data_IF_732754907373
#
_entry.id   IF_732754907373
#
_cell.length_a   1.000
_cell.length_b   1.000
_cell.length_c   1.000
_cell.angle_alpha   90.00
_cell.angle_beta   90.00
_cell.angle_gamma   90.00
#
_symmetry.space_group_name_H-M   'P 1'
#
loop_
_entity.id
_entity.type
_entity.pdbx_description
1 polymer ?
#
# COMPACT_ATOMS: atom_id res chain seq x y z
N UNK A 1 35.13 20.84 -9.29
CA UNK A 1 33.94 20.20 -9.20
C UNK A 1 33.15 20.01 -7.99
N UNK A 2 32.08 20.75 -7.67
CA UNK A 2 31.11 20.79 -6.46
C UNK A 2 30.35 21.23 -6.98
N UNK A 3 29.28 20.46 -5.91
CA UNK A 3 27.97 20.30 -5.68
C UNK A 3 26.51 20.49 -6.82
N UNK A 4 26.35 18.74 -6.32
CA UNK A 4 24.71 18.74 -6.67
C UNK A 4 23.70 18.05 -5.03
N UNK A 5 23.75 18.93 -4.37
CA UNK A 5 23.08 18.28 -3.48
C UNK A 5 21.07 19.01 -3.92
N UNK A 6 20.68 17.93 -4.15
CA UNK A 6 18.81 17.72 -4.08
C UNK A 6 18.08 17.65 -3.09
N UNK A 7 17.65 18.06 -2.40
CA UNK A 7 16.76 17.97 -0.83
C UNK A 7 15.42 17.35 -2.17
N UNK A 8 14.99 16.19 -1.51
CA UNK A 8 13.19 15.97 -1.69
C UNK A 8 12.18 16.30 -0.97
N UNK A 9 12.11 17.16 -0.62
CA UNK A 9 10.64 17.36 0.29
C UNK A 9 9.25 17.07 -0.15
N UNK A 10 8.48 16.56 1.15
CA UNK A 10 7.45 16.18 1.46
C UNK A 10 6.61 16.33 0.39
N UNK A 11 5.48 15.58 0.14
CA UNK A 11 4.68 15.27 -0.74
C UNK A 11 3.57 14.60 0.41
N UNK A 12 2.82 15.63 1.09
CA UNK A 12 1.12 16.45 1.74
C UNK A 12 0.22 15.41 0.96
N UNK A 13 -1.11 15.12 2.20
CA UNK A 13 -1.88 14.01 1.80
C UNK A 13 -2.81 15.28 1.65
N UNK A 14 -3.63 15.11 0.72
CA UNK A 14 -5.02 15.67 0.38
C UNK A 14 -5.39 15.39 -0.56
N UNK A 15 -6.89 14.10 -0.67
CA UNK A 15 -7.96 14.37 -1.40
C UNK A 15 -9.08 13.86 -0.91
N UNK A 16 -9.82 14.72 -0.50
CA UNK A 16 -11.11 15.18 0.52
C UNK A 16 -11.69 15.13 -0.80
N UNK A 17 -12.16 13.71 -0.99
CA UNK A 17 -13.54 13.69 -2.48
C UNK A 17 -14.81 14.09 -1.73
N UNK A 18 -15.17 15.47 -2.46
CA UNK A 18 -16.15 16.15 -2.29
C UNK A 18 -17.29 15.56 -2.74
N UNK A 19 -18.30 15.19 -1.94
CA UNK A 19 -19.24 13.98 -2.85
C UNK A 19 -20.42 15.44 -3.82
N UNK A 20 -20.94 14.96 -4.92
CA UNK A 20 -21.68 15.88 -5.54
C UNK A 20 -23.09 16.40 -4.92
N UNK A 21 -23.08 17.10 -4.63
CA UNK A 21 -24.76 17.94 -4.32
C UNK A 21 -26.12 17.12 -4.95
N UNK A 22 -27.18 16.89 -4.34
CA UNK A 22 -28.62 16.51 -5.07
C UNK A 22 -28.89 17.53 -5.55
N UNK A 23 -29.61 17.44 -6.89
CA UNK A 23 -30.65 18.54 -7.55
C UNK A 23 -32.03 18.52 -6.71
N UNK A 24 -32.81 19.89 -6.73
CA UNK A 24 -34.29 19.80 -5.89
C UNK A 24 -35.37 19.40 -6.75
N UNK A 25 -36.56 19.39 -6.31
CA UNK A 25 -37.59 18.70 -6.65
C UNK A 25 -38.75 20.06 -7.39
N UNK A 26 -38.47 19.66 -8.98
CA UNK A 26 -39.28 20.76 -9.17
C UNK A 26 -40.84 20.02 -9.78
N UNK A 27 -41.98 20.76 -9.34
CA UNK A 27 -43.54 19.19 -9.39
C UNK A 27 -44.30 20.41 -10.65
N UNK A 28 -45.30 19.78 -10.90
CA UNK A 28 -46.71 20.35 -11.69
C UNK A 28 -46.47 19.77 -12.92
N UNK A 29 -47.72 19.19 -13.40
CA UNK A 29 -49.09 19.76 -13.04
C UNK A 29 -50.66 18.68 -13.78
N UNK A 30 -51.06 18.39 -13.41
CA UNK A 30 -52.28 17.81 -13.49
C UNK A 30 -52.94 16.54 -14.17
N UNK A 31 -53.66 15.67 -13.67
CA UNK A 31 -54.85 15.87 -13.64
C UNK A 31 -55.82 14.84 -12.63
N UNK A 32 -56.69 15.56 -11.83
CA UNK A 32 -57.94 14.77 -11.12
C UNK A 32 -58.80 13.37 -11.55
N UNK A 33 -58.96 12.86 -10.69
CA UNK A 33 -60.39 12.89 -9.53
C UNK A 33 -60.18 11.03 -9.14
N UNK A 34 -60.94 11.31 -7.99
CA UNK A 34 -61.72 9.97 -7.32
C UNK A 34 -62.17 8.33 -7.58
N UNK A 35 -61.61 7.70 -7.05
CA UNK A 35 -62.71 6.65 -6.64
C UNK A 35 -62.32 4.70 -7.23
N UNK A 36 -62.86 3.97 -6.51
CA UNK A 36 -62.28 2.93 -6.29
C UNK A 36 -62.05 1.33 -7.00
N UNK A 37 -61.48 0.91 -7.43
CA UNK A 37 -61.45 -0.73 -8.33
C UNK A 37 -60.37 -1.75 -7.73
N UNK A 38 -61.06 -3.35 -7.57
CA UNK A 38 -60.56 -4.09 -7.34
C UNK A 38 -59.74 -4.56 -8.11
N UNK A 39 -58.80 -5.86 -7.82
CA UNK A 39 -57.82 -7.03 -7.86
C UNK A 39 -58.26 -7.98 -9.20
N UNK A 40 -57.19 -8.73 -10.03
CA UNK A 40 -55.85 -8.86 -9.69
C UNK A 40 -55.21 -9.71 -11.10
N UNK A 41 -54.19 -9.15 -11.82
CA UNK A 41 -53.90 -10.41 -12.60
C UNK A 41 -52.32 -10.21 -13.34
N UNK A 42 -51.66 -10.96 -13.18
CA UNK A 42 -50.77 -11.95 -14.23
C UNK A 42 -49.42 -11.24 -14.88
N UNK A 43 -48.43 -11.64 -14.27
CA UNK A 43 -47.32 -12.33 -14.77
C UNK A 43 -46.92 -11.57 -16.38
N UNK A 44 -45.38 -12.44 -16.06
CA UNK A 44 -43.97 -13.19 -15.51
C UNK A 44 -43.21 -12.23 -15.72
N UNK A 45 -41.76 -12.54 -14.84
CA UNK A 45 -40.41 -11.91 -14.92
C UNK A 45 -39.44 -11.99 -16.46
N UNK A 46 -39.38 -11.16 -17.53
CA UNK A 46 -38.48 -11.43 -17.93
C UNK A 46 -37.13 -10.52 -18.49
N UNK A 47 -36.00 -10.50 -17.77
CA UNK A 47 -34.83 -10.69 -18.47
C UNK A 47 -33.56 -10.61 -17.19
N UNK A 48 -32.68 -11.34 -17.69
CA UNK A 48 -31.26 -11.59 -16.36
C UNK A 48 -30.02 -10.79 -17.78
N UNK A 49 -29.33 -9.98 -16.90
CA UNK A 49 -28.02 -9.93 -16.77
C UNK A 49 -27.92 -8.91 -17.47
N UNK A 50 -27.83 -7.90 -16.25
CA UNK A 50 -26.88 -6.66 -16.38
C UNK A 50 -26.31 -6.43 -15.12
N UNK A 51 -25.26 -6.69 -15.04
CA UNK A 51 -23.87 -6.76 -14.38
C UNK A 51 -23.07 -6.09 -15.07
N UNK A 52 -23.61 -4.81 -14.67
CA UNK A 52 -21.93 -3.63 -15.57
C UNK A 52 -21.32 -3.01 -13.92
N UNK A 53 -21.03 -4.04 -13.24
CA UNK A 53 -19.87 -3.52 -12.71
C UNK A 53 -18.71 -3.92 -14.07
N UNK A 54 -18.06 -2.92 -14.26
CA UNK A 54 -16.89 -3.21 -15.25
C UNK A 54 -15.85 -4.05 -14.82
N UNK A 55 -15.96 -5.46 -14.83
CA UNK A 55 -14.35 -5.86 -14.76
C UNK A 55 -13.21 -5.10 -15.41
N UNK A 56 -12.52 -4.60 -14.26
CA UNK A 56 -11.37 -3.85 -13.97
C UNK A 56 -10.70 -4.88 -14.77
N UNK A 57 -10.10 -5.14 -15.42
CA UNK A 57 -8.94 -5.57 -16.48
C UNK A 57 -7.77 -4.50 -15.32
N UNK A 58 -7.28 -5.79 -14.68
CA UNK A 58 -6.73 -5.53 -13.47
C UNK A 58 -5.14 -4.56 -13.86
N UNK A 59 -5.38 -3.32 -14.29
CA UNK A 59 -3.74 -2.91 -13.84
C UNK A 59 -2.66 -3.36 -13.34
N UNK A 60 -2.30 -4.31 -13.80
CA UNK A 60 -0.71 -4.60 -13.15
C UNK A 60 0.01 -3.44 -12.89
N UNK A 61 -0.34 -2.23 -11.87
CA UNK A 61 0.80 -1.79 -11.65
C UNK A 61 2.20 -2.81 -11.58
N UNK A 62 2.95 -2.28 -12.51
CA UNK A 62 4.68 -3.20 -12.90
C UNK A 62 5.41 -2.72 -11.10
N UNK A 63 4.75 -2.24 -10.29
CA UNK A 63 5.09 -1.49 -9.16
C UNK A 63 4.77 -2.32 -8.17
N UNK A 64 5.55 -2.33 -7.00
CA UNK A 64 5.86 -3.13 -5.63
C UNK A 64 6.08 -2.13 -5.34
N UNK A 65 4.85 -1.95 -4.10
CA UNK A 65 5.58 -0.88 -2.56
C UNK A 65 5.51 -2.16 -1.41
N UNK A 66 6.57 -1.52 -0.75
CA UNK A 66 6.55 -2.15 0.41
C UNK A 66 7.35 -1.00 1.54
N UNK A 67 6.90 -1.67 2.52
CA UNK A 67 7.41 -0.45 3.89
C UNK A 67 8.49 -1.59 4.83
N UNK A 68 9.43 -0.53 4.82
CA UNK A 68 11.11 -1.21 5.62
C UNK A 68 10.51 -1.31 7.33
N UNK A 69 10.26 -2.04 8.06
CA UNK A 69 10.50 -1.54 9.68
C UNK A 69 12.02 -1.98 9.91
N UNK A 70 12.20 -0.96 10.92
CA UNK A 70 13.69 -1.20 11.85
C UNK A 70 13.16 -1.53 13.43
N UNK A 71 13.49 -2.95 13.72
CA UNK A 71 13.19 -2.86 15.31
C UNK A 71 14.05 -3.60 15.75
N UNK A 72 14.50 -3.34 17.26
CA UNK A 72 15.33 -4.05 18.02
C UNK A 72 15.60 -5.36 17.87
N UNK A 73 17.02 -6.09 17.29
CA UNK A 73 17.42 -7.30 16.46
C UNK A 73 16.74 -7.80 15.19
N UNK A 74 15.69 -6.75 14.55
CA UNK A 74 15.26 -7.27 13.33
C UNK A 74 14.82 -6.02 12.43
N UNK A 75 14.89 -6.86 11.04
CA UNK A 75 14.46 -5.38 9.64
C UNK A 75 13.48 -6.93 9.58
N UNK A 76 12.13 -5.68 9.07
CA UNK A 76 10.71 -6.43 8.30
C UNK A 76 10.21 -5.47 7.61
N UNK A 77 9.81 -6.80 6.41
CA UNK A 77 9.16 -5.66 5.36
C UNK A 77 7.33 -6.44 5.02
N UNK A 78 6.71 -5.12 5.15
CA UNK A 78 5.29 -5.29 4.37
C UNK A 78 5.71 -5.61 3.34
N UNK A 79 4.56 -6.07 2.71
CA UNK A 79 4.55 -5.83 1.05
C UNK A 79 2.58 -5.35 0.97
N UNK A 80 2.75 -4.99 -0.13
CA UNK A 80 1.51 -4.43 -0.93
C UNK A 80 0.08 -5.55 0.08
N UNK A 81 -0.11 -6.33 0.01
CA UNK A 81 -0.74 -7.41 0.67
C UNK A 81 -1.30 -7.34 2.02
N UNK A 82 -0.14 -6.64 2.64
CA UNK A 82 0.38 -6.62 3.85
C UNK A 82 0.64 -7.41 4.74
N UNK A 83 1.29 -8.50 4.15
CA UNK A 83 2.04 -9.67 4.95
C UNK A 83 3.26 -9.03 5.40
N UNK A 84 3.60 -9.38 6.79
CA UNK A 84 5.31 -8.93 7.13
C UNK A 84 6.16 -10.61 7.16
N UNK A 85 6.64 -9.95 6.41
CA UNK A 85 8.13 -10.60 5.80
C UNK A 85 9.11 -10.64 7.12
N UNK A 86 10.27 -11.52 6.65
CA UNK A 86 11.44 -11.58 7.47
C UNK A 86 12.45 -10.96 6.46
N UNK A 87 13.07 -9.31 6.78
CA UNK A 87 13.51 -8.87 5.41
C UNK A 87 15.80 -9.09 5.93
N UNK A 88 15.27 -9.52 7.91
CA UNK A 88 16.82 -9.50 8.11
C UNK A 88 17.27 -9.37 9.13
N UNK A 89 17.96 -8.89 10.01
CA UNK A 89 18.72 -8.90 11.53
C UNK A 89 19.35 -7.62 10.83
N UNK A 90 18.92 -6.44 12.51
CA UNK A 90 19.72 -5.48 12.58
C UNK A 90 20.19 -5.48 14.00
N UNK A 91 21.40 -5.13 14.32
CA UNK A 91 22.50 -5.43 15.27
C UNK A 91 23.36 -3.92 15.43
N UNK A 92 23.72 -4.28 16.98
CA UNK A 92 24.46 -2.96 17.40
C UNK A 92 23.52 -2.06 18.14
N UNK A 93 24.14 -0.90 18.77
CA UNK A 93 23.13 -0.09 19.18
C UNK A 93 23.49 1.71 18.37
N UNK A 94 23.13 2.61 18.16
CA UNK A 94 23.19 3.91 18.04
C UNK A 94 24.47 4.42 18.47
N UNK A 95 25.37 5.03 17.90
CA UNK A 95 25.77 5.34 16.79
C UNK A 95 26.50 3.90 16.09
N UNK A 96 26.46 2.75 16.08
CA UNK A 96 27.38 1.88 15.39
C UNK A 96 26.00 0.57 14.97
N UNK A 97 25.37 1.02 14.01
CA UNK A 97 23.82 -0.34 13.99
C UNK A 97 24.71 -0.67 12.83
N UNK A 98 24.84 -1.99 12.42
CA UNK A 98 25.05 -2.98 11.65
C UNK A 98 23.30 -3.94 10.97
N UNK A 99 23.48 -3.94 9.84
CA UNK A 99 22.65 -5.33 9.01
C UNK A 99 23.01 -5.94 8.42
N UNK A 100 22.40 -7.41 8.27
CA UNK A 100 22.07 -8.27 7.41
C UNK A 100 21.03 -8.79 6.80
N UNK A 101 21.09 -8.47 5.60
CA UNK A 101 19.64 -8.89 4.94
C UNK A 101 19.81 -10.42 4.77
N UNK A 102 18.35 -11.49 4.53
CA UNK A 102 18.92 -12.39 4.07
C UNK A 102 18.61 -12.74 2.72
N UNK A 103 18.25 -11.54 2.09
CA UNK A 103 17.92 -11.45 0.48
C UNK A 103 19.71 -11.32 0.20
N UNK A 104 20.16 -12.33 -0.36
CA UNK A 104 21.34 -12.34 -1.09
C UNK A 104 22.69 -11.98 -0.11
N UNK A 105 22.98 -12.21 1.21
CA UNK A 105 23.48 -12.22 2.39
C UNK A 105 24.07 -10.62 2.21
N UNK A 106 23.22 -10.03 1.72
CA UNK A 106 23.87 -8.19 1.80
C UNK A 106 23.72 -8.01 3.22
N UNK A 107 24.91 -7.02 3.53
CA UNK A 107 25.29 -6.50 5.00
C UNK A 107 25.86 -4.82 4.46
N UNK A 108 25.57 -4.18 5.96
CA UNK A 108 26.30 -2.64 5.96
C UNK A 108 26.37 -2.56 7.48
N UNK A 109 27.33 -1.75 7.93
CA UNK A 109 27.85 -1.38 9.03
C UNK A 109 28.49 -0.11 9.31
N UNK A 110 28.41 0.75 10.46
CA UNK A 110 28.49 2.28 10.88
C UNK A 110 27.73 2.72 10.52
N UNK A 111 26.60 2.54 10.93
CA UNK A 111 25.12 3.82 10.97
C UNK A 111 25.01 4.39 11.77
N UNK A 112 24.89 5.48 12.19
CA UNK A 112 24.57 6.67 12.81
C UNK A 112 23.35 6.73 13.38
N UNK A 113 22.49 5.96 12.43
CA UNK A 113 21.17 6.31 12.70
C UNK A 113 20.15 4.84 12.16
N UNK A 114 19.40 4.53 13.33
CA UNK A 114 18.01 3.65 12.58
C UNK A 114 17.89 3.95 10.82
N UNK A 115 17.20 5.72 10.95
CA UNK A 115 17.03 5.83 9.60
C UNK A 115 18.05 5.74 8.72
N UNK A 116 19.15 5.95 8.89
CA UNK A 116 20.39 6.16 7.55
C UNK A 116 20.53 4.32 7.10
N UNK A 117 20.63 3.71 8.34
CA UNK A 117 20.45 2.44 7.65
C UNK A 117 19.81 2.01 6.96
N UNK A 118 17.93 2.32 7.41
CA UNK A 118 17.19 2.20 6.25
C UNK A 118 17.09 3.00 5.41
N UNK A 119 17.60 3.90 4.86
CA UNK A 119 17.95 4.55 3.44
C UNK A 119 18.79 3.70 2.53
N UNK A 120 19.84 3.04 3.52
CA UNK A 120 20.93 2.25 2.26
C UNK A 120 20.29 1.41 2.13
N UNK A 121 19.31 0.58 3.14
CA UNK A 121 19.08 -0.81 2.75
C UNK A 121 17.65 -0.42 1.42
N UNK A 122 16.93 0.73 1.47
CA UNK A 122 15.90 1.59 0.76
C UNK A 122 16.64 1.31 -0.66
N UNK A 123 18.01 1.91 -0.61
CA UNK A 123 18.30 2.65 -1.91
C UNK A 123 18.81 1.16 -2.56
N UNK A 124 19.65 0.21 -2.30
CA UNK A 124 20.05 -1.06 -2.49
C UNK A 124 18.86 -1.67 -2.95
N UNK A 125 17.48 -1.84 -2.15
CA UNK A 125 16.50 -2.32 -3.27
C UNK A 125 15.77 -1.78 -4.46
N UNK A 126 15.62 -0.31 -4.20
CA UNK A 126 15.21 0.50 -5.35
C UNK A 126 16.35 0.49 -6.59
N UNK A 127 17.82 -0.27 -6.19
CA UNK A 127 18.66 -0.67 -7.19
C UNK A 127 18.44 -1.67 -7.85
N UNK A 128 17.34 -2.48 -7.11
CA UNK A 128 17.10 -3.47 -7.88
C UNK A 128 18.20 -5.04 -7.24
N UNK A 129 18.89 -4.67 -6.53
CA UNK A 129 20.03 -5.81 -6.21
C UNK A 129 19.33 -7.05 -5.77
N UNK A 130 18.03 -7.15 -4.72
CA UNK A 130 17.31 -8.07 -4.19
C UNK A 130 15.78 -7.95 -4.59
N UNK A 131 15.32 -7.62 -5.45
CA UNK A 131 14.17 -7.58 -5.78
C UNK A 131 13.32 -8.49 -6.32
N UNK A 132 14.03 -9.48 -6.93
CA UNK A 132 13.84 -11.27 -6.57
C UNK A 132 13.37 -12.05 -5.63
N UNK A 133 14.76 -12.23 -4.35
CA UNK A 133 14.74 -12.77 -3.02
C UNK A 133 13.64 -11.58 -2.44
N UNK A 134 13.37 -10.28 -2.49
CA UNK A 134 11.77 -9.92 -1.61
C UNK A 134 10.59 -11.12 -1.96
N UNK A 135 10.30 -11.21 -2.85
CA UNK A 135 9.19 -12.71 -2.73
C UNK A 135 9.85 -13.91 -2.10
N UNK A 136 10.42 -14.18 -2.25
CA UNK A 136 10.62 -15.46 -1.60
C UNK A 136 11.39 -15.13 -0.13
N UNK A 137 11.08 -14.45 0.69
CA UNK A 137 11.35 -14.17 2.42
C UNK A 137 10.36 -14.77 3.23
N UNK A 138 10.87 -15.63 3.99
CA UNK A 138 10.07 -16.08 5.22
C UNK A 138 8.78 -15.15 5.46
N UNK A 139 7.86 -15.71 5.90
CA UNK A 139 6.97 -14.92 6.75
C UNK A 139 7.43 -14.78 8.06
N UNK A 140 6.78 -13.59 9.08
CA UNK A 140 7.16 -13.83 9.93
C UNK A 140 6.43 -14.20 11.50
N UNK A 141 6.25 -15.02 12.01
CA UNK A 141 5.25 -15.80 12.65
C UNK A 141 4.82 -15.35 14.22
N UNK A 142 5.92 -14.29 14.34
CA UNK A 142 6.23 -13.78 15.79
C UNK A 142 5.06 -12.87 15.82
N UNK A 143 3.76 -12.69 16.81
CA UNK A 143 3.01 -11.00 17.17
C UNK A 143 4.04 -9.97 17.14
N UNK A 144 3.76 -9.56 16.02
CA UNK A 144 3.95 -8.22 15.90
C UNK A 144 3.28 -6.90 17.06
N UNK A 145 3.87 -6.68 18.24
CA UNK A 145 3.42 -5.86 19.12
C UNK A 145 2.13 -4.59 18.48
N UNK A 146 1.42 -4.32 19.35
CA UNK A 146 0.39 -3.56 18.71
C UNK A 146 0.65 -2.25 17.85
N UNK A 147 2.31 -2.11 17.18
CA UNK A 147 2.52 -0.68 16.92
C UNK A 147 3.44 -0.82 16.28
N UNK A 148 3.51 -1.68 14.97
CA UNK A 148 5.03 -1.80 14.17
C UNK A 148 4.86 -0.77 13.55
N UNK A 149 3.67 0.34 13.38
CA UNK A 149 3.65 1.26 11.99
C UNK A 149 4.20 2.30 12.83
N UNK A 150 4.20 2.74 14.21
CA UNK A 150 5.15 3.94 14.84
C UNK A 150 6.42 3.19 14.89
N UNK A 151 6.50 2.83 14.58
CA UNK A 151 8.55 2.18 14.64
C UNK A 151 9.29 3.13 13.49
N UNK A 152 10.17 3.20 13.74
CA UNK A 152 10.78 3.53 12.61
C UNK A 152 11.05 2.90 11.43
N UNK A 153 10.38 3.21 10.13
CA UNK A 153 9.97 2.78 8.74
C UNK A 153 10.23 3.62 7.53
N UNK A 154 10.71 3.29 6.72
CA UNK A 154 11.09 4.05 5.65
C UNK A 154 9.92 2.88 3.96
N UNK A 155 9.48 3.89 3.08
CA UNK A 155 8.86 3.29 2.00
C UNK A 155 9.67 2.90 1.16
N UNK A 156 9.51 1.99 0.39
CA UNK A 156 10.52 1.83 -1.02
C UNK A 156 9.43 1.13 -2.02
N UNK A 157 9.77 1.66 -2.87
CA UNK A 157 8.86 1.12 -4.71
C UNK A 157 10.44 0.30 -5.41
N UNK A 158 9.32 -0.65 -5.70
CA UNK A 158 10.80 -1.67 -6.84
C UNK A 158 9.77 -1.82 -8.19
N UNK A 159 10.27 -1.81 -9.05
CA UNK A 159 9.42 -1.65 -10.72
C UNK A 159 9.94 -3.57 -10.46
N UNK A 160 8.89 -4.19 -10.95
CA UNK A 160 8.93 -5.60 -11.52
C UNK A 160 9.74 -5.01 -12.81
N UNK A 161 11.09 -6.09 -12.89
CA UNK A 161 11.73 -6.71 -13.78
C UNK A 161 10.74 -6.81 -15.05
N UNK A 162 10.31 -6.93 -16.57
CA UNK A 162 9.94 -8.02 -17.25
C UNK A 162 11.20 -8.56 -18.04
#
# INVERSE_FOLDING_TARGET
MSAFGRSIARFANACIKRLPSKPPPSGGHGVIRRGPGFVPGTDPGRDPGRNPYPSHAAISSPWRIYRIYARPGHLLLRNEQGHILNLGVMKGAEPNLRYRLFARDLQGRGFATRTQLLDDIARRIEAGEVSQELQTLPAWDRPLGADLDRGTHTDVSTKRAR
#
